data_IF_042263778259
#
_entry.id   IF_042263778259
#
_cell.length_a   1.000
_cell.length_b   1.000
_cell.length_c   1.000
_cell.angle_alpha   90.00
_cell.angle_beta   90.00
_cell.angle_gamma   90.00
#
_symmetry.space_group_name_H-M   'P 1'
#
loop_
_entity.id
_entity.type
_entity.pdbx_description
1 polymer ?
#
# COMPACT_ATOMS: atom_id res chain seq x y z
N UNK A 1 -12.67 5.33 2.76
CA UNK A 1 -11.92 6.09 1.82
C UNK A 1 -10.82 5.52 1.84
N UNK A 2 -9.89 5.88 0.12
CA UNK A 2 -8.84 4.95 0.12
C UNK A 2 -8.14 5.79 -0.46
N UNK A 3 -7.01 5.99 0.17
CA UNK A 3 -5.89 6.83 -0.27
C UNK A 3 -4.64 6.08 -0.96
N UNK A 4 -4.31 6.41 -2.12
CA UNK A 4 -3.31 6.36 -3.01
C UNK A 4 -1.97 7.26 -2.80
N UNK A 5 -1.05 6.51 -2.82
CA UNK A 5 0.56 7.26 -3.34
C UNK A 5 1.21 6.60 -4.24
N UNK A 6 1.76 7.34 -5.30
CA UNK A 6 2.96 6.72 -6.47
C UNK A 6 3.93 7.52 -5.80
N UNK A 7 5.27 6.31 -5.99
CA UNK A 7 6.83 7.05 -5.53
C UNK A 7 7.12 6.69 -6.59
N UNK A 8 7.57 7.14 -7.64
CA UNK A 8 8.68 6.73 -8.74
C UNK A 8 10.50 6.51 -8.27
N UNK A 9 10.44 5.19 -8.13
CA UNK A 9 11.90 4.42 -7.93
C UNK A 9 13.01 4.80 -9.01
N UNK A 10 12.34 4.57 -9.96
CA UNK A 10 13.27 4.33 -11.68
C UNK A 10 12.95 4.13 -12.96
N UNK A 11 13.25 5.18 -13.75
CA UNK A 11 13.06 4.49 -15.21
C UNK A 11 13.48 3.88 -15.81
N UNK A 12 12.65 2.51 -15.85
CA UNK A 12 13.54 1.03 -16.63
C UNK A 12 13.86 1.66 -17.65
N UNK A 13 12.98 1.58 -18.66
CA UNK A 13 12.91 1.46 -20.14
C UNK A 13 12.07 2.47 -21.00
N UNK A 14 12.00 2.73 -22.15
CA UNK A 14 11.23 3.38 -22.92
C UNK A 14 11.14 2.64 -24.64
N UNK A 15 10.33 2.15 -24.95
CA UNK A 15 10.22 1.92 -26.58
C UNK A 15 9.57 3.32 -26.97
N UNK A 16 9.87 3.79 -27.82
CA UNK A 16 9.08 4.74 -28.49
C UNK A 16 8.84 4.48 -29.64
N UNK A 17 8.78 3.64 -30.24
CA UNK A 17 7.96 2.96 -31.44
C UNK A 17 7.14 2.40 -31.42
N UNK A 18 6.88 1.63 -30.16
CA UNK A 18 5.74 0.68 -29.64
C UNK A 18 5.14 1.49 -28.70
N UNK A 19 5.46 2.64 -28.06
CA UNK A 19 5.10 3.46 -27.02
C UNK A 19 4.61 2.93 -25.86
N UNK A 20 5.53 1.91 -25.49
CA UNK A 20 5.86 1.52 -24.17
C UNK A 20 6.92 2.03 -23.05
N UNK A 21 6.18 2.50 -21.66
CA UNK A 21 6.83 2.73 -20.69
C UNK A 21 6.96 1.93 -19.94
N UNK A 22 8.20 1.63 -19.17
CA UNK A 22 8.33 0.80 -18.15
C UNK A 22 8.95 1.49 -17.03
N UNK A 23 8.25 1.63 -15.87
CA UNK A 23 9.16 2.29 -14.85
C UNK A 23 8.79 1.27 -13.44
N UNK A 24 9.55 1.55 -12.95
CA UNK A 24 9.62 0.67 -11.13
C UNK A 24 8.86 1.94 -10.00
N UNK A 25 7.81 1.86 -9.51
CA UNK A 25 6.91 2.70 -8.71
C UNK A 25 6.87 1.68 -7.63
N UNK A 26 6.84 2.61 -6.42
CA UNK A 26 6.40 2.27 -5.41
C UNK A 26 4.74 2.71 -5.00
N UNK A 27 3.70 1.66 -4.94
CA UNK A 27 2.35 2.11 -4.55
C UNK A 27 2.27 2.06 -3.02
N UNK A 28 1.98 3.09 -2.55
CA UNK A 28 1.87 3.57 -1.10
C UNK A 28 -0.11 3.60 -1.26
N UNK A 29 -0.32 2.54 -0.07
CA UNK A 29 -2.34 2.64 0.01
C UNK A 29 -2.49 2.84 1.44
N UNK A 30 -3.50 3.47 2.13
CA UNK A 30 -3.78 4.03 3.24
C UNK A 30 -4.98 3.72 2.82
N UNK A 31 -5.84 3.01 3.76
CA UNK A 31 -7.23 3.02 3.99
C UNK A 31 -7.50 2.88 5.53
N UNK A 32 -8.93 3.05 6.05
CA UNK A 32 -8.88 2.29 7.39
C UNK A 32 -10.37 1.60 7.22
N UNK A 33 -9.68 0.18 7.55
CA UNK A 33 -10.58 -0.84 8.29
C UNK A 33 -11.21 -0.72 10.01
N UNK A 34 -12.75 -0.67 9.80
CA UNK A 34 -12.73 -0.42 11.32
C UNK A 34 -12.73 -1.91 12.09
N UNK A 35 -12.78 -2.79 11.33
CA UNK A 35 -12.81 -4.22 12.50
C UNK A 35 -11.27 -4.71 12.74
N UNK A 36 -10.30 -4.02 12.38
CA UNK A 36 -8.98 -3.55 12.74
C UNK A 36 -8.58 -2.36 13.45
N UNK A 37 -9.59 -2.34 14.37
CA UNK A 37 -9.56 -0.72 15.68
C UNK A 37 -9.35 -2.03 16.84
N UNK A 38 -8.28 -1.18 18.17
CA UNK A 38 -8.17 -1.50 19.06
C UNK A 38 -8.12 -0.32 19.89
N UNK A 39 -8.02 -0.91 21.43
CA UNK A 39 -7.82 0.17 22.47
C UNK A 39 -5.95 -0.39 22.93
N UNK A 40 -5.19 0.25 22.78
CA UNK A 40 -4.35 -0.14 23.14
C UNK A 40 -4.07 -0.73 24.38
N UNK A 41 -4.30 0.51 25.22
CA UNK A 41 -4.39 -0.29 26.62
C UNK A 41 -4.62 -1.44 27.06
N UNK A 42 -6.07 -2.27 26.27
CA UNK A 42 -6.27 -3.51 26.17
C UNK A 42 -5.17 -4.39 26.19
N UNK A 43 -4.56 -4.07 24.73
CA UNK A 43 -3.06 -5.20 24.47
C UNK A 43 -2.13 -4.48 24.64
N UNK A 44 -1.59 -4.42 26.00
CA UNK A 44 -0.32 -3.61 26.76
C UNK A 44 0.33 -2.66 25.54
N UNK A 45 -0.50 -1.75 25.31
CA UNK A 45 -0.28 -0.98 24.77
C UNK A 45 0.29 -0.50 23.14
N UNK A 46 0.22 -2.10 22.24
CA UNK A 46 0.22 -1.55 21.07
C UNK A 46 -0.56 -1.25 20.37
N UNK A 47 0.48 0.16 19.35
CA UNK A 47 -0.35 1.22 18.92
C UNK A 47 -0.26 0.70 17.32
N UNK A 48 0.84 -0.22 16.38
CA UNK A 48 1.19 -0.58 15.30
C UNK A 48 0.92 -2.19 15.54
N UNK A 49 0.92 -2.52 14.10
CA UNK A 49 0.89 -3.63 14.11
C UNK A 49 1.35 -4.24 12.64
N UNK A 50 2.10 -5.40 12.10
CA UNK A 50 2.49 -5.21 11.04
C UNK A 50 2.12 -6.83 10.78
N UNK A 51 0.95 -6.81 10.07
CA UNK A 51 0.30 -7.81 9.24
C UNK A 51 0.64 -8.48 7.81
N UNK A 52 0.73 -9.88 7.44
CA UNK A 52 0.66 -10.04 6.16
C UNK A 52 -0.40 -9.82 5.19
N UNK A 53 -0.04 -8.79 4.23
CA UNK A 53 -1.70 -8.36 3.55
C UNK A 53 -2.47 -9.68 2.99
N UNK A 54 -2.15 -10.55 2.68
CA UNK A 54 -3.01 -11.76 2.62
C UNK A 54 -3.92 -12.01 3.72
N UNK A 55 -3.74 -11.56 4.94
CA UNK A 55 -4.61 -12.17 6.44
C UNK A 55 -5.19 -11.14 6.32
N UNK A 56 -5.56 -9.97 5.95
CA UNK A 56 -6.64 -9.04 5.68
C UNK A 56 -6.86 -8.92 4.21
N UNK A 57 -8.09 -7.98 4.84
CA UNK A 57 -8.42 -7.35 3.12
C UNK A 57 -8.20 -6.06 3.03
N UNK A 58 -7.77 -5.84 1.54
CA UNK A 58 -6.93 -5.08 1.06
C UNK A 58 -8.07 -4.25 -0.19
N UNK A 59 -7.73 -3.28 -0.28
CA UNK A 59 -8.66 -2.50 -1.64
C UNK A 59 -7.91 -3.26 -3.13
N UNK A 60 -9.04 -3.36 -3.70
CA UNK A 60 -8.46 -3.84 -5.28
C UNK A 60 -8.19 -2.22 -5.84
N UNK A 61 -7.11 -2.38 -6.58
CA UNK A 61 -6.72 -1.33 -7.32
C UNK A 61 -6.41 -2.03 -8.63
#
# INVERSE_FOLDING_TARGET
NVSLGLKLSQLSDIDERNQIMTTNVWLEQEWTDHKLTWIPGQYGGIDVLEIPSSDIWVPDV
#
